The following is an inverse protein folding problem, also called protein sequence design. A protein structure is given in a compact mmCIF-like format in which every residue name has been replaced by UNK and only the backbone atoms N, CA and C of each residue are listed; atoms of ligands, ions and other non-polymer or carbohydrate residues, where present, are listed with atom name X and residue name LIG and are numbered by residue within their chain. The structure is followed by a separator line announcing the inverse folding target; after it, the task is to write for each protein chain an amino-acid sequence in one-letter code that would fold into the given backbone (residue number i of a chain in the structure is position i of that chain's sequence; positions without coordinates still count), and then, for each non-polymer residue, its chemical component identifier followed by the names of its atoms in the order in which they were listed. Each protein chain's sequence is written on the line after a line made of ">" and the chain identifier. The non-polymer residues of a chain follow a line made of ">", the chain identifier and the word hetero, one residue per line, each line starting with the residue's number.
data_IF_249005566436
#
_entry.id   IF_249005566436
#
_cell.length_a   1.000
_cell.length_b   1.000
_cell.length_c   1.000
_cell.angle_alpha   90.00
_cell.angle_beta   90.00
_cell.angle_gamma   90.00
#
_symmetry.space_group_name_H-M   'P 1'
#
loop_
_entity.id
_entity.type
_entity.pdbx_description
1 polymer ?
#
# COMPACT_ATOMS: atom_id res chain seq x y z
N UNK A 1 15.23 -8.91 -48.52
CA UNK A 1 14.16 -9.75 -47.19
C UNK A 1 15.11 -9.31 -45.63
N UNK A 2 14.47 -7.98 -45.59
CA UNK A 2 14.98 -7.35 -43.98
C UNK A 2 13.62 -6.71 -42.65
N UNK A 3 12.59 -6.45 -43.52
CA UNK A 3 12.04 -5.80 -43.37
C UNK A 3 11.33 -6.30 -42.14
N UNK A 4 10.68 -8.09 -41.95
CA UNK A 4 10.46 -8.52 -40.93
C UNK A 4 11.34 -8.82 -39.28
N UNK A 5 12.60 -8.77 -39.63
CA UNK A 5 13.61 -8.65 -38.69
C UNK A 5 13.90 -7.61 -37.94
N UNK A 6 13.31 -6.24 -38.34
CA UNK A 6 13.44 -5.02 -37.55
C UNK A 6 12.45 -4.69 -36.79
N UNK A 7 11.32 -5.31 -37.77
CA UNK A 7 9.53 -4.67 -37.24
C UNK A 7 9.56 -5.63 -35.71
N UNK A 8 9.65 -6.70 -35.41
CA UNK A 8 9.94 -7.85 -34.13
C UNK A 8 10.55 -7.41 -32.73
N UNK A 9 11.67 -6.84 -33.25
CA UNK A 9 12.47 -5.85 -31.78
C UNK A 9 11.63 -4.48 -31.33
N UNK A 10 11.17 -3.69 -32.54
CA UNK A 10 10.53 -2.29 -32.60
C UNK A 10 9.16 -3.21 -31.84
N UNK A 11 8.36 -3.47 -32.52
CA UNK A 11 6.70 -3.96 -31.38
C UNK A 11 7.24 -4.64 -30.14
N UNK A 12 8.62 -5.27 -29.87
CA UNK A 12 8.50 -5.30 -28.81
C UNK A 12 8.80 -4.59 -27.70
N UNK A 13 9.67 -3.73 -28.04
CA UNK A 13 9.90 -2.50 -27.29
C UNK A 13 8.74 -1.41 -27.43
N UNK A 14 7.96 -1.19 -28.34
CA UNK A 14 6.48 -0.76 -27.77
C UNK A 14 5.86 -1.11 -26.79
N UNK A 15 5.71 -2.25 -26.83
CA UNK A 15 4.74 -3.30 -25.82
C UNK A 15 5.32 -3.37 -24.78
N UNK A 16 6.93 -3.43 -24.20
CA UNK A 16 7.61 -3.41 -23.18
C UNK A 16 7.32 -1.79 -22.46
N UNK A 17 7.41 -0.95 -23.69
CA UNK A 17 7.22 0.43 -22.98
C UNK A 17 5.91 0.98 -22.26
N UNK A 18 4.74 1.00 -23.52
CA UNK A 18 3.55 0.75 -22.91
C UNK A 18 3.21 0.19 -21.77
N UNK A 19 3.73 -0.89 -21.39
CA UNK A 19 3.58 -1.94 -20.39
C UNK A 19 3.72 -1.14 -19.10
N UNK A 20 5.53 -0.36 -19.29
CA UNK A 20 5.93 0.56 -18.06
C UNK A 20 5.00 1.30 -17.78
N UNK A 21 4.58 2.33 -19.10
CA UNK A 21 4.04 3.53 -18.77
C UNK A 21 2.58 2.94 -18.33
N UNK A 22 1.79 2.12 -18.46
CA UNK A 22 0.46 1.98 -18.02
C UNK A 22 0.61 1.90 -16.59
N UNK A 23 1.91 0.93 -16.19
CA UNK A 23 2.15 0.10 -15.07
C UNK A 23 2.30 1.37 -14.51
N UNK A 24 2.99 2.88 -14.67
CA UNK A 24 3.75 3.72 -13.63
C UNK A 24 1.96 4.53 -13.53
N UNK A 25 1.10 4.50 -14.79
CA UNK A 25 0.33 5.16 -14.71
C UNK A 25 -0.39 4.69 -13.29
N UNK A 26 -0.61 3.49 -13.52
CA UNK A 26 -1.76 2.88 -12.46
C UNK A 26 -0.89 3.07 -11.09
N UNK A 27 -0.02 2.50 -10.97
CA UNK A 27 0.81 3.07 -9.40
C UNK A 27 0.24 4.40 -8.75
N UNK A 28 0.69 5.14 -9.43
CA UNK A 28 0.48 6.92 -9.64
C UNK A 28 -1.05 6.95 -8.82
N UNK A 29 -2.29 6.51 -9.58
CA UNK A 29 -3.74 6.69 -9.51
C UNK A 29 -3.46 5.62 -7.82
N UNK A 30 -2.84 4.77 -7.94
CA UNK A 30 -3.71 3.60 -6.63
C UNK A 30 -3.05 4.61 -5.70
N UNK A 31 -1.57 5.23 -5.72
CA UNK A 31 -1.07 5.77 -4.53
C UNK A 31 -1.72 7.45 -3.96
N UNK A 32 -2.65 8.19 -4.99
CA UNK A 32 -3.61 9.26 -4.68
C UNK A 32 -4.45 8.39 -4.04
N UNK A 33 -5.24 7.71 -4.39
CA UNK A 33 -6.55 6.83 -3.82
C UNK A 33 -5.75 5.91 -2.52
N UNK A 34 -4.87 5.90 -2.10
CA UNK A 34 -4.60 5.42 -0.68
C UNK A 34 -4.19 6.49 0.05
N UNK A 35 -3.28 8.34 -0.64
CA UNK A 35 -3.37 9.13 0.40
C UNK A 35 -4.76 9.47 0.99
N UNK A 36 -5.50 10.20 0.02
CA UNK A 36 -7.00 9.91 0.06
C UNK A 36 -7.56 9.32 1.44
N UNK A 37 -7.34 7.52 1.28
CA UNK A 37 -7.85 6.74 2.21
C UNK A 37 -7.35 7.26 3.38
N UNK A 38 -6.63 7.22 3.68
CA UNK A 38 -5.08 7.77 4.56
C UNK A 38 -5.65 9.26 5.16
N UNK A 39 -5.86 10.40 4.25
CA UNK A 39 -6.49 11.38 5.15
C UNK A 39 -7.67 11.35 5.70
N UNK A 40 -8.85 10.57 5.05
CA UNK A 40 -10.07 10.55 5.67
C UNK A 40 -10.14 9.45 7.02
N UNK A 41 -9.38 8.67 7.31
CA UNK A 41 -9.18 7.93 8.38
C UNK A 41 -8.08 8.34 8.98
N UNK A 42 -7.14 9.53 9.31
CA UNK A 42 -6.60 9.97 10.13
C UNK A 42 -7.49 11.27 10.78
N UNK A 43 -8.28 12.02 9.80
CA UNK A 43 -8.84 12.77 10.63
C UNK A 43 -10.30 12.47 10.63
N UNK A 44 -11.11 11.45 11.04
CA UNK A 44 -11.86 10.79 11.82
C UNK A 44 -11.09 10.58 13.13
N UNK A 45 -11.57 10.70 14.28
CA UNK A 45 -11.24 10.54 15.62
C UNK A 45 -11.41 9.03 15.68
N UNK A 46 -9.79 8.73 15.38
CA UNK A 46 -9.41 7.06 15.69
C UNK A 46 -9.91 6.66 16.62
N UNK A 47 -10.14 7.27 17.71
CA UNK A 47 -11.33 6.75 19.19
C UNK A 47 -12.57 6.30 18.73
N UNK A 48 -13.33 6.78 17.59
CA UNK A 48 -14.98 6.09 17.01
C UNK A 48 -14.22 5.24 16.46
N UNK A 49 -13.24 4.28 15.89
CA UNK A 49 -12.80 3.74 15.23
C UNK A 49 -12.18 2.26 16.01
N UNK A 50 -12.36 2.64 17.02
CA UNK A 50 -11.75 1.77 18.07
C UNK A 50 -12.37 1.46 19.48
N UNK A 51 -12.69 0.20 19.67
CA UNK A 51 -12.91 -0.44 20.70
C UNK A 51 -11.21 -0.94 20.99
N UNK A 52 -10.94 -0.44 22.07
CA UNK A 52 -9.65 -0.76 22.37
C UNK A 52 -8.77 -1.62 21.95
N UNK A 53 -8.24 -1.40 20.75
CA UNK A 53 -7.09 -2.50 19.64
C UNK A 53 -5.84 -2.54 20.66
N UNK A 54 -5.94 -3.87 21.10
CA UNK A 54 -4.84 -3.74 22.22
C UNK A 54 -3.60 -3.18 22.12
N UNK A 55 -2.79 -2.47 22.78
CA UNK A 55 -1.36 -2.25 22.06
C UNK A 55 -0.41 -3.17 21.41
N UNK A 56 -0.46 -4.11 21.33
CA UNK A 56 0.75 -5.17 21.49
C UNK A 56 0.59 -6.19 19.86
N UNK A 57 0.03 -5.30 18.45
CA UNK A 57 0.13 -5.92 17.89
C UNK A 57 1.04 -5.66 16.24
N UNK A 58 1.35 -4.16 16.12
CA UNK A 58 1.70 -3.49 15.19
C UNK A 58 3.11 -3.40 15.28
N UNK A 59 3.89 -3.50 13.89
CA UNK A 59 5.17 -3.39 14.33
C UNK A 59 5.66 -3.65 12.44
N UNK A 60 6.36 -2.51 11.96
CA UNK A 60 6.88 -2.81 10.66
C UNK A 60 8.12 -1.75 10.28
N UNK A 61 9.03 -2.65 9.95
CA UNK A 61 10.44 -1.93 9.56
C UNK A 61 10.15 -1.48 8.48
N UNK A 62 10.15 -0.05 8.52
CA UNK A 62 9.64 1.18 7.51
C UNK A 62 10.62 1.28 6.28
N UNK A 63 12.25 0.48 6.68
CA UNK A 63 13.47 0.61 5.83
C UNK A 63 13.89 -0.52 4.80
N UNK A 64 12.72 -0.99 4.43
CA UNK A 64 12.73 -2.36 3.61
C UNK A 64 12.05 -2.26 1.83
N UNK A 65 12.04 -2.46 1.19
CA UNK A 65 11.32 -2.23 -0.44
C UNK A 65 10.10 -1.76 -0.21
N UNK A 66 9.29 -0.60 -0.81
CA UNK A 66 7.68 -0.37 -1.20
C UNK A 66 7.14 -1.54 -0.99
N UNK A 67 7.16 -2.44 -1.84
CA UNK A 67 6.56 -3.77 -2.07
C UNK A 67 6.39 -4.73 -0.71
N UNK A 68 7.31 -4.94 0.26
CA UNK A 68 7.03 -5.30 1.57
C UNK A 68 6.47 -4.22 2.86
N UNK A 69 6.85 -3.33 2.74
CA UNK A 69 5.76 -1.76 3.09
C UNK A 69 4.63 -2.42 2.86
N UNK A 70 4.14 -2.24 1.72
CA UNK A 70 3.01 -2.22 1.56
C UNK A 70 2.55 -4.15 1.98
N UNK A 71 2.81 -5.06 2.03
CA UNK A 71 2.40 -6.62 2.14
C UNK A 71 2.47 -6.57 3.39
N UNK A 72 3.45 -5.43 4.29
CA UNK A 72 3.64 -5.77 6.03
C UNK A 72 1.99 -4.78 6.52
N UNK A 73 1.87 -4.25 5.85
CA UNK A 73 0.67 -3.05 5.90
C UNK A 73 -0.56 -3.48 6.02
N UNK A 74 -0.75 -4.62 5.02
CA UNK A 74 -1.92 -5.18 4.39
C UNK A 74 -2.17 -6.30 5.34
N UNK A 75 -1.19 -6.91 6.22
CA UNK A 75 -1.00 -8.05 6.88
C UNK A 75 -1.46 -7.02 8.54
N UNK A 76 -1.17 -6.29 8.58
CA UNK A 76 -1.63 -5.27 9.96
C UNK A 76 -3.04 -4.85 9.57
N UNK A 77 -3.68 -4.24 8.45
CA UNK A 77 -4.62 -3.99 8.40
C UNK A 77 -5.89 -5.33 8.67
N UNK A 78 -5.55 -6.39 7.96
CA UNK A 78 -6.38 -7.56 8.33
C UNK A 78 -6.60 -8.09 9.49
N UNK A 79 -5.68 -7.78 10.27
CA UNK A 79 -5.61 -8.33 11.70
C UNK A 79 -6.64 -7.44 12.48
N UNK A 80 -6.28 -5.84 12.28
CA UNK A 80 -7.75 -5.43 12.82
C UNK A 80 -8.93 -5.35 12.61
N UNK A 81 -9.44 -5.42 10.89
CA UNK A 81 -10.91 -5.54 10.60
C UNK A 81 -11.35 -7.38 10.71
N UNK A 82 -10.46 -7.82 11.03
CA UNK A 82 -10.79 -8.99 11.18
C UNK A 82 -11.06 -9.74 12.59
N UNK A 83 -10.31 -8.77 13.62
CA UNK A 83 -10.63 -9.06 14.86
C UNK A 83 -11.94 -7.46 15.53
N UNK A 84 -11.69 -6.82 14.88
CA UNK A 84 -12.63 -5.85 15.56
C UNK A 84 -13.93 -5.20 14.12
N UNK A 85 -14.62 -5.69 14.57
CA UNK A 85 -16.27 -5.36 13.76
C UNK A 85 -16.35 -3.54 13.53
N UNK A 86 -14.97 -2.96 13.45
CA UNK A 86 -15.31 -1.38 13.37
C UNK A 86 -14.73 -0.83 12.30
N UNK A 87 -15.49 -0.25 11.56
CA UNK A 87 -15.18 0.55 10.34
C UNK A 87 -14.53 0.05 9.10
N UNK A 88 -14.99 -0.82 8.83
CA UNK A 88 -14.60 -2.34 7.80
C UNK A 88 -14.39 -1.50 6.29
N UNK A 89 -15.05 -0.41 5.85
CA UNK A 89 -15.01 0.09 4.36
C UNK A 89 -13.71 0.46 3.70
N UNK A 90 -13.26 1.54 4.87
CA UNK A 90 -12.03 2.13 4.57
C UNK A 90 -11.29 1.19 4.84
N UNK A 91 -10.74 0.58 5.98
CA UNK A 91 -9.49 -0.01 5.96
C UNK A 91 -9.84 -1.34 5.18
N UNK A 92 -10.72 -2.12 4.35
CA UNK A 92 -10.66 -2.93 3.40
C UNK A 92 -10.19 -2.54 2.30
N UNK A 93 -10.90 -1.26 1.74
CA UNK A 93 -9.88 -0.43 0.36
C UNK A 93 -8.85 -0.16 0.83
N UNK A 94 -8.60 0.27 1.81
CA UNK A 94 -6.87 0.28 1.75
C UNK A 94 -6.42 -0.93 1.69
N UNK A 95 -6.48 -1.62 2.27
CA UNK A 95 -5.55 -2.95 2.55
C UNK A 95 -5.76 -3.42 0.64
N UNK A 96 -6.96 -3.10 0.19
CA UNK A 96 -6.91 -3.53 -1.41
C UNK A 96 -6.21 -2.71 -1.92
N UNK A 97 -5.67 -1.56 -1.87
CA UNK A 97 -5.19 -0.62 -2.59
C UNK A 97 -3.51 -1.10 -2.33
N UNK A 98 -3.18 -0.90 -1.24
CA UNK A 98 -2.17 -1.75 -1.00
C UNK A 98 -1.56 -3.19 -1.41
N UNK A 99 -2.28 -4.16 -1.39
CA UNK A 99 -2.45 -5.22 -1.93
C UNK A 99 -1.93 -5.45 -3.24
N UNK A 100 -2.50 -4.53 -4.17
CA UNK A 100 -2.71 -4.37 -5.14
C UNK A 100 -0.90 -3.96 -5.68
N UNK A 101 -0.22 -3.32 -4.70
CA UNK A 101 1.17 -3.03 -4.70
C UNK A 101 2.38 -4.30 -4.57
N UNK A 102 1.53 -4.55 -3.68
CA UNK A 102 2.45 -5.75 -2.23
C UNK A 102 3.03 -6.59 -2.98
N UNK A 103 4.25 -7.46 -2.32
CA UNK A 103 4.74 -8.65 -2.67
C UNK A 103 3.21 -9.90 -1.65
N UNK A 104 3.02 -11.16 -2.60
CA UNK A 104 2.47 -11.77 -2.30
C UNK A 104 2.48 -12.66 -0.87
N UNK A 105 3.74 -11.96 -0.28
CA UNK A 105 4.25 -13.07 0.92
C UNK A 105 5.45 -11.91 1.90
N UNK A 106 4.92 -11.89 2.84
CA UNK A 106 5.99 -10.55 3.96
C UNK A 106 6.06 -11.52 5.12
N UNK A 107 7.39 -11.60 6.00
CA UNK A 107 7.25 -11.99 7.41
C UNK A 107 7.09 -11.10 8.38
N UNK A 108 6.01 -11.23 9.02
CA UNK A 108 5.85 -10.34 10.45
C UNK A 108 6.61 -10.69 11.92
N UNK A 109 8.01 -10.30 11.85
CA UNK A 109 8.35 -11.53 12.53
C UNK A 109 9.19 -10.11 14.19
N UNK A 110 8.78 -8.86 14.01
CA UNK A 110 9.68 -8.00 14.78
C UNK A 110 8.62 -7.36 16.12
N UNK A 111 9.09 -6.61 17.00
CA UNK A 111 8.15 -6.38 18.19
C UNK A 111 8.39 -5.13 18.71
N UNK A 112 7.77 -3.84 17.94
CA UNK A 112 7.57 -2.38 18.42
C UNK A 112 5.95 -1.79 18.36
N UNK A 113 5.56 -1.80 19.61
CA UNK A 113 4.46 -1.27 20.08
C UNK A 113 3.95 0.18 19.64
N UNK A 114 2.86 0.15 18.30
CA UNK A 114 1.91 1.16 18.18
C UNK A 114 0.73 1.37 18.02
N UNK A 115 0.00 2.66 18.23
CA UNK A 115 -1.39 2.57 18.14
C UNK A 115 -1.69 2.29 16.68
N UNK A 116 -2.96 1.82 16.38
CA UNK A 116 -3.52 2.47 14.74
C UNK A 116 -3.59 3.62 14.35
N UNK A 117 -3.43 4.82 15.38
CA UNK A 117 -3.27 6.38 14.83
C UNK A 117 -2.09 6.25 14.20
N UNK A 118 -0.89 6.04 15.33
CA UNK A 118 0.33 5.90 14.65
C UNK A 118 0.77 5.43 13.02
N UNK A 119 -0.11 3.98 13.20
CA UNK A 119 0.41 3.09 12.17
C UNK A 119 -0.35 3.88 10.74
N UNK A 120 -0.90 4.56 11.13
CA UNK A 120 -1.89 5.39 9.83
C UNK A 120 -1.42 6.54 9.24
N UNK A 121 -1.05 6.89 10.73
CA UNK A 121 -0.22 8.57 10.19
C UNK A 121 1.18 8.41 10.21
N UNK A 122 1.79 7.23 10.01
CA UNK A 122 2.96 6.98 9.68
C UNK A 122 3.10 6.40 7.95
N UNK A 123 1.88 5.43 7.93
CA UNK A 123 1.60 5.01 6.75
C UNK A 123 1.60 5.92 5.73
N UNK A 124 0.96 7.28 6.07
CA UNK A 124 0.88 8.42 5.24
C UNK A 124 1.72 8.89 5.11
N UNK A 125 2.71 9.02 5.74
CA UNK A 125 3.92 10.31 5.37
C UNK A 125 4.46 9.38 4.57
N UNK A 126 4.47 8.56 4.60
CA UNK A 126 5.62 7.46 3.70
C UNK A 126 5.02 7.46 2.42
N UNK A 127 4.02 7.86 2.33
CA UNK A 127 3.12 7.55 0.90
C UNK A 127 3.55 9.34 0.37
N UNK A 128 2.84 9.74 1.18
CA UNK A 128 2.68 11.36 0.74
C UNK A 128 4.65 11.26 -0.14
N UNK A 129 6.09 10.99 0.96
CA UNK A 129 6.94 10.95 0.43
C UNK A 129 7.29 10.17 -0.82
N UNK A 130 6.62 9.05 -1.23
CA UNK A 130 6.77 8.61 -2.38
C UNK A 130 5.93 9.02 -3.59
N UNK A 131 4.86 9.77 -3.05
CA UNK A 131 4.21 10.44 -4.26
C UNK A 131 4.91 12.05 -4.45
N UNK A 132 5.38 12.62 -3.62
CA UNK A 132 6.02 13.69 -4.75
C UNK A 132 7.61 13.45 -4.55
N UNK A 133 8.09 11.86 -5.23
CA UNK A 133 8.78 11.97 -5.91
C UNK A 133 8.96 11.47 -7.79
N UNK A 134 7.56 11.40 -7.41
CA UNK A 134 6.91 11.20 -8.92
C UNK A 134 6.23 12.58 -9.14
#
# INVERSE_FOLDING_TARGET
>A
MDLTSQLIPALVCLLAFTSTFVHGQNFNNTLKEIIKTLNILTARNVSKISGTISPDVLVMPWNTSDKEIFCRATTVLRQIYTHHNCSTKFLKGLDRNLSSMANRTCSVNEVKKCTLKDFLERLKAIMQKKYSKH
#
